data_IF_715210420462
#
_entry.id   IF_715210420462
#
_cell.length_a   1.000
_cell.length_b   1.000
_cell.length_c   1.000
_cell.angle_alpha   90.00
_cell.angle_beta   90.00
_cell.angle_gamma   90.00
#
_symmetry.space_group_name_H-M   'P 1'
#
loop_
_entity.id
_entity.type
_entity.pdbx_description
1 polymer ?
#
# COMPACT_ATOMS: atom_id res chain seq x y z
N UNK A 1 29.92 17.90 -12.21
CA UNK A 1 28.71 16.85 -13.03
C UNK A 1 28.27 15.00 -12.17
N UNK A 2 27.20 14.99 -11.91
CA UNK A 2 27.28 13.61 -10.79
C UNK A 2 26.07 12.55 -12.19
N UNK A 3 26.48 11.35 -12.03
CA UNK A 3 25.81 11.18 -13.03
C UNK A 3 25.22 9.69 -12.14
N UNK A 4 23.77 9.81 -12.16
CA UNK A 4 23.62 8.56 -11.34
C UNK A 4 22.26 7.58 -12.23
N UNK A 5 22.55 6.50 -12.05
CA UNK A 5 21.58 5.42 -13.00
C UNK A 5 20.77 5.12 -11.50
N UNK A 6 19.03 4.68 -11.82
CA UNK A 6 18.06 3.91 -11.59
C UNK A 6 17.78 3.00 -12.47
N UNK A 7 17.81 1.62 -11.92
CA UNK A 7 17.75 0.89 -12.74
C UNK A 7 16.72 -0.58 -12.01
N UNK A 8 15.23 -0.60 -12.77
CA UNK A 8 14.53 -1.57 -12.58
C UNK A 8 14.23 -3.05 -13.35
N UNK A 9 14.44 -3.99 -12.86
CA UNK A 9 13.88 -5.18 -13.38
C UNK A 9 12.53 -5.68 -12.79
N UNK A 10 11.80 -6.31 -13.64
CA UNK A 10 10.38 -6.63 -13.25
C UNK A 10 10.35 -8.03 -13.91
N UNK A 11 10.47 -9.21 -13.50
CA UNK A 11 10.14 -10.51 -13.94
C UNK A 11 8.64 -10.85 -13.18
N UNK A 12 7.54 -11.40 -14.08
CA UNK A 12 6.50 -11.39 -13.51
C UNK A 12 5.87 -12.10 -14.09
N UNK A 13 5.00 -13.19 -13.70
CA UNK A 13 4.38 -14.39 -14.53
C UNK A 13 3.25 -14.12 -13.98
N UNK A 14 2.29 -13.60 -14.57
CA UNK A 14 0.87 -13.74 -14.82
C UNK A 14 -0.28 -14.37 -15.05
N UNK A 15 -1.28 -15.06 -14.40
CA UNK A 15 -1.81 -16.35 -14.62
C UNK A 15 -3.31 -15.10 -14.26
N UNK A 16 -4.32 -15.49 -15.75
CA UNK A 16 -5.04 -14.77 -15.51
C UNK A 16 -6.30 -15.70 -15.02
N UNK A 17 -7.51 -15.73 -14.53
CA UNK A 17 -8.85 -16.27 -14.06
C UNK A 17 -9.89 -15.56 -14.49
N UNK A 18 -10.72 -17.02 -15.38
CA UNK A 18 -11.99 -16.36 -15.59
C UNK A 18 -12.97 -17.65 -15.19
N UNK A 19 -13.94 -17.20 -14.82
CA UNK A 19 -15.26 -17.81 -14.50
C UNK A 19 -14.52 -19.54 -13.70
N UNK A 20 -13.87 -19.18 -12.86
CA UNK A 20 -13.07 -20.24 -12.21
C UNK A 20 -12.08 -21.01 -12.61
N UNK A 21 -11.26 -20.62 -13.83
CA UNK A 21 -10.79 -21.60 -14.90
C UNK A 21 -9.44 -20.42 -15.41
N UNK A 22 -8.46 -20.70 -15.37
CA UNK A 22 -7.24 -20.41 -15.69
C UNK A 22 -7.65 -19.98 -17.85
N UNK A 23 -7.86 -18.35 -17.61
CA UNK A 23 -7.61 -18.13 -19.20
C UNK A 23 -6.71 -17.83 -19.81
N UNK A 24 -5.48 -17.53 -19.24
CA UNK A 24 -4.16 -17.08 -20.17
C UNK A 24 -3.08 -16.87 -18.95
N UNK A 25 -2.08 -17.65 -19.83
CA UNK A 25 -0.61 -16.92 -19.02
C UNK A 25 0.27 -15.67 -19.80
N UNK A 26 0.92 -14.74 -19.34
CA UNK A 26 1.45 -13.80 -19.80
C UNK A 26 3.30 -13.91 -18.65
N UNK A 27 4.00 -14.11 -19.44
CA UNK A 27 5.46 -13.87 -19.19
C UNK A 27 5.93 -12.29 -19.48
N UNK A 28 6.65 -11.53 -18.43
CA UNK A 28 6.96 -10.39 -18.78
C UNK A 28 8.36 -10.27 -18.12
N UNK A 29 9.67 -9.67 -18.24
CA UNK A 29 10.95 -9.60 -17.96
C UNK A 29 11.49 -8.13 -18.65
N UNK A 30 11.23 -7.28 -17.68
CA UNK A 30 11.46 -5.53 -18.06
C UNK A 30 12.47 -5.11 -17.30
N UNK A 31 13.36 -4.70 -17.71
CA UNK A 31 14.73 -4.20 -17.41
C UNK A 31 14.40 -2.63 -18.12
N UNK A 32 14.29 -1.46 -17.01
CA UNK A 32 14.32 -0.36 -17.18
C UNK A 32 15.65 0.16 -16.60
N UNK A 33 16.24 1.30 -17.33
CA UNK A 33 17.57 2.16 -16.92
C UNK A 33 16.94 3.19 -16.94
N UNK A 34 17.33 4.39 -15.83
CA UNK A 34 16.86 5.52 -15.79
C UNK A 34 18.76 6.26 -16.30
N UNK A 35 19.05 6.89 -16.54
CA UNK A 35 20.18 8.16 -16.04
C UNK A 35 19.93 9.65 -16.14
N UNK A 36 20.46 10.23 -15.01
CA UNK A 36 20.42 11.18 -14.23
C UNK A 36 21.66 11.55 -14.39
N UNK A 37 21.81 13.00 -14.72
CA UNK A 37 23.04 13.54 -14.57
C UNK A 37 22.73 15.25 -13.93
N UNK A 38 23.36 15.63 -12.83
CA UNK A 38 23.36 16.64 -11.89
C UNK A 38 24.65 17.32 -12.38
N UNK A 39 24.67 18.48 -12.79
CA UNK A 39 25.20 19.74 -13.05
C UNK A 39 24.77 21.19 -13.05
N UNK A 40 25.76 21.74 -12.37
CA UNK A 40 25.78 23.16 -11.91
C UNK A 40 24.61 23.78 -11.75
N UNK A 41 23.06 22.90 -10.87
CA UNK A 41 22.33 22.99 -10.36
C UNK A 41 21.10 23.17 -10.98
N UNK A 42 21.20 21.87 -12.09
CA UNK A 42 20.21 21.52 -12.84
C UNK A 42 20.60 19.96 -13.02
N UNK A 43 19.71 19.61 -13.47
CA UNK A 43 19.41 17.94 -14.31
C UNK A 43 18.81 17.72 -15.40
N UNK A 44 19.57 16.92 -15.70
CA UNK A 44 19.43 16.14 -17.18
C UNK A 44 19.18 14.74 -17.14
N UNK A 45 18.47 14.02 -17.73
CA UNK A 45 18.03 12.41 -17.46
C UNK A 45 17.40 12.50 -19.22
N UNK A 46 17.95 10.68 -18.97
CA UNK A 46 17.27 10.04 -20.13
C UNK A 46 17.00 8.51 -19.69
N UNK A 47 16.23 7.76 -20.56
CA UNK A 47 15.44 6.27 -20.35
C UNK A 47 15.47 5.32 -21.18
N UNK A 48 16.39 4.36 -20.89
CA UNK A 48 16.09 2.85 -21.84
C UNK A 48 15.38 1.89 -21.30
N UNK A 49 15.03 0.85 -22.39
CA UNK A 49 14.09 -0.39 -21.87
C UNK A 49 14.78 -1.15 -22.37
N UNK A 50 15.47 -2.32 -21.71
CA UNK A 50 16.32 -3.53 -21.88
C UNK A 50 17.52 -3.39 -22.80
N UNK A 51 17.88 -3.31 -23.54
CA UNK A 51 19.84 -3.61 -23.91
C UNK A 51 19.66 -2.11 -24.49
N UNK A 52 20.50 -1.36 -24.05
CA UNK A 52 21.01 0.08 -24.76
C UNK A 52 22.84 0.19 -24.77
N UNK A 53 22.85 1.37 -25.56
CA UNK A 53 24.48 1.67 -25.68
C UNK A 53 24.67 2.80 -24.40
N UNK A 54 25.76 2.03 -23.77
CA UNK A 54 25.88 3.43 -22.16
C UNK A 54 26.12 4.75 -23.03
N UNK A 55 27.08 4.64 -24.18
CA UNK A 55 27.56 6.24 -24.41
C UNK A 55 26.00 7.49 -25.24
N UNK A 56 25.29 6.56 -25.80
CA UNK A 56 23.97 7.26 -26.79
C UNK A 56 23.20 7.48 -25.22
N UNK A 57 22.75 6.57 -23.85
CA UNK A 57 21.85 7.00 -22.66
C UNK A 57 22.89 8.15 -22.25
N UNK A 58 24.21 8.20 -22.15
CA UNK A 58 24.67 9.39 -21.30
C UNK A 58 24.61 10.68 -22.39
N UNK A 59 24.56 10.60 -23.84
CA UNK A 59 24.81 11.92 -24.40
C UNK A 59 23.24 12.23 -24.82
N UNK A 60 22.36 11.19 -24.56
CA UNK A 60 21.07 12.02 -24.33
C UNK A 60 20.60 12.15 -22.91
N UNK A 61 20.85 12.15 -22.00
CA UNK A 61 20.63 13.10 -20.48
C UNK A 61 21.77 13.73 -20.17
N UNK A 62 23.23 14.09 -21.14
CA UNK A 62 23.48 15.77 -21.26
C UNK A 62 22.99 16.46 -21.99
N UNK A 63 22.42 16.22 -23.18
CA UNK A 63 21.68 17.29 -24.22
C UNK A 63 20.32 17.75 -23.55
N UNK A 64 19.80 16.73 -22.25
CA UNK A 64 18.78 17.09 -21.91
C UNK A 64 19.05 18.47 -20.35
N UNK A 65 20.30 18.46 -20.11
CA UNK A 65 20.46 19.72 -19.31
C UNK A 65 20.31 20.91 -20.05
N UNK A 66 20.22 21.03 -21.21
CA UNK A 66 19.79 22.47 -22.00
C UNK A 66 18.66 22.82 -22.00
N UNK A 67 17.83 22.24 -21.15
CA UNK A 67 16.24 22.49 -20.86
C UNK A 67 16.19 23.24 -19.17
N UNK A 68 17.26 23.35 -18.68
CA UNK A 68 17.79 23.77 -17.56
C UNK A 68 16.66 24.41 -16.23
N UNK A 69 16.50 22.99 -15.91
CA UNK A 69 15.41 21.85 -15.15
C UNK A 69 16.05 22.20 -13.94
N UNK A 70 15.89 23.10 -12.82
CA UNK A 70 16.49 23.39 -11.76
C UNK A 70 16.34 21.98 -10.87
N UNK A 71 17.45 21.49 -10.27
CA UNK A 71 17.84 21.01 -9.28
C UNK A 71 19.12 21.03 -8.29
N UNK A 72 18.89 21.60 -7.60
CA UNK A 72 19.97 22.26 -6.42
C UNK A 72 20.32 21.72 -5.10
N UNK A 73 19.89 20.44 -5.20
CA UNK A 73 19.82 18.90 -4.61
C UNK A 73 20.97 17.91 -4.47
N UNK A 74 21.96 18.28 -3.43
CA UNK A 74 22.81 16.95 -3.42
C UNK A 74 22.47 15.42 -3.60
N UNK A 75 22.86 14.70 -4.54
CA UNK A 75 22.80 13.17 -5.09
C UNK A 75 22.91 12.87 -3.49
N UNK A 76 23.24 11.51 -3.10
CA UNK A 76 23.22 10.73 -1.86
C UNK A 76 24.54 10.28 -2.13
N UNK A 77 25.84 10.23 -1.29
CA UNK A 77 26.76 9.45 -1.76
C UNK A 77 27.73 9.09 -0.81
N UNK A 78 28.24 7.89 -1.39
CA UNK A 78 28.92 7.08 -0.16
C UNK A 78 28.45 6.13 0.87
N UNK A 79 27.37 5.77 0.32
CA UNK A 79 26.71 4.60 1.01
C UNK A 79 26.08 3.77 -0.26
N UNK A 80 26.64 1.87 0.61
CA UNK A 80 26.38 1.18 0.11
C UNK A 80 25.53 -0.14 0.86
N UNK A 81 24.24 -0.37 0.15
CA UNK A 81 23.94 -1.29 1.30
C UNK A 81 22.63 -2.36 0.09
N UNK A 82 22.79 -3.50 0.49
CA UNK A 82 22.06 -4.57 -0.74
C UNK A 82 21.48 -5.47 0.39
N UNK A 83 19.73 -5.60 0.25
CA UNK A 83 19.16 -6.26 1.04
C UNK A 83 18.24 -7.20 -0.26
N UNK A 84 18.61 -8.52 -0.09
CA UNK A 84 17.82 -9.48 -0.77
C UNK A 84 16.62 -10.19 0.04
N UNK A 85 15.13 -10.02 -0.07
CA UNK A 85 14.39 -10.62 0.59
C UNK A 85 13.56 -11.50 -0.34
N UNK A 86 14.13 -12.28 -1.34
CA UNK A 86 13.65 -13.00 -2.10
C UNK A 86 13.51 -14.42 -1.54
N UNK A 87 12.29 -15.00 -1.08
CA UNK A 87 12.26 -16.15 -0.79
C UNK A 87 12.16 -17.33 -1.76
N UNK A 88 12.29 -18.72 -1.61
CA UNK A 88 11.18 -19.40 -2.25
C UNK A 88 10.03 -19.50 -1.94
N UNK A 89 9.17 -18.76 -2.98
CA UNK A 89 7.44 -19.22 -2.80
C UNK A 89 7.08 -20.92 -3.18
N UNK A 90 7.00 -20.78 -4.58
CA UNK A 90 6.87 -21.63 -5.36
C UNK A 90 7.50 -21.74 -6.72
N UNK A 91 7.65 -22.57 -7.69
CA UNK A 91 8.46 -23.13 -8.73
C UNK A 91 7.59 -22.47 -10.11
N UNK A 92 8.58 -21.48 -10.60
CA UNK A 92 7.68 -21.29 -11.67
C UNK A 92 6.94 -22.46 -12.77
N UNK A 93 7.51 -23.36 -13.09
CA UNK A 93 6.78 -24.69 -14.02
C UNK A 93 5.91 -24.99 -13.09
N UNK A 94 5.36 -24.82 -11.79
CA UNK A 94 4.57 -25.86 -10.77
C UNK A 94 3.26 -24.51 -10.81
N UNK A 95 3.20 -23.40 -10.92
CA UNK A 95 2.22 -22.01 -11.03
C UNK A 95 0.80 -22.48 -11.20
N UNK A 96 1.06 -22.85 -12.93
CA UNK A 96 -0.14 -23.42 -13.34
C UNK A 96 -0.81 -24.34 -12.76
N UNK A 97 0.08 -25.49 -12.87
CA UNK A 97 -0.58 -26.93 -11.93
C UNK A 97 -1.33 -26.33 -10.53
N UNK A 98 -0.41 -25.61 -9.78
CA UNK A 98 -0.78 -25.66 -8.68
C UNK A 98 -2.54 -24.40 -8.31
N UNK A 99 -2.63 -23.64 -9.58
CA UNK A 99 -3.50 -22.60 -9.65
C UNK A 99 -4.79 -23.29 -9.61
N UNK A 100 -4.44 -24.42 -10.61
CA UNK A 100 -5.50 -25.05 -11.44
C UNK A 100 -6.24 -26.21 -10.27
N UNK A 101 -5.42 -26.69 -9.26
CA UNK A 101 -5.83 -27.55 -8.09
C UNK A 101 -6.22 -26.39 -6.83
N UNK A 102 -6.07 -25.20 -6.69
CA UNK A 102 -6.78 -24.21 -5.89
C UNK A 102 -8.15 -24.10 -6.83
N UNK A 103 -8.20 -23.84 -7.74
CA UNK A 103 -9.98 -23.39 -8.50
C UNK A 103 -10.34 -24.90 -8.98
N UNK A 104 -9.86 -25.48 -9.03
CA UNK A 104 -10.75 -27.33 -8.89
C UNK A 104 -11.39 -27.35 -7.56
N UNK A 105 -11.12 -26.95 -6.18
CA UNK A 105 -11.51 -27.44 -4.61
C UNK A 105 -12.82 -25.82 -5.34
N UNK A 106 -12.40 -24.91 -5.58
CA UNK A 106 -13.24 -23.40 -5.31
C UNK A 106 -14.50 -24.30 -6.44
N UNK A 107 -14.06 -24.79 -7.34
CA UNK A 107 -15.46 -25.37 -8.14
C UNK A 107 -16.57 -26.24 -7.07
N UNK A 108 -15.70 -26.70 -6.08
CA UNK A 108 -16.52 -28.48 -6.07
C UNK A 108 -17.25 -27.13 -4.33
N UNK A 109 -16.22 -26.08 -3.96
CA UNK A 109 -16.95 -26.10 -2.35
C UNK A 109 -17.24 -24.42 -2.56
N UNK A 110 -17.29 -23.77 -3.51
CA UNK A 110 -17.59 -22.81 -3.43
C UNK A 110 -18.71 -22.90 -4.93
N UNK A 111 -19.29 -23.39 -5.11
CA UNK A 111 -20.16 -23.86 -6.26
C UNK A 111 -21.20 -22.46 -7.12
N UNK A 112 -21.21 -21.86 -6.00
CA UNK A 112 -22.43 -20.41 -6.13
C UNK A 112 -21.84 -19.69 -6.68
N UNK A 113 -20.41 -19.18 -6.75
CA UNK A 113 -19.86 -18.33 -7.46
C UNK A 113 -18.84 -18.53 -8.29
N UNK A 114 -18.74 -17.69 -9.28
CA UNK A 114 -17.46 -17.19 -10.56
C UNK A 114 -16.74 -16.54 -9.71
N UNK A 115 -15.47 -17.32 -9.95
CA UNK A 115 -13.95 -16.35 -9.64
C UNK A 115 -13.17 -16.15 -10.90
N UNK A 116 -13.12 -14.77 -10.87
CA UNK A 116 -11.98 -13.91 -12.15
C UNK A 116 -10.80 -13.21 -11.15
N UNK A 117 -10.44 -12.76 -12.09
CA UNK A 117 -8.89 -11.96 -12.06
C UNK A 117 -7.51 -12.28 -12.42
N UNK A 118 -6.57 -12.16 -11.26
CA UNK A 118 -5.15 -12.47 -11.61
C UNK A 118 -4.61 -13.81 -10.68
N UNK A 119 -3.42 -14.64 -10.54
CA UNK A 119 -2.82 -14.45 -9.71
C UNK A 119 -1.13 -14.60 -10.21
N UNK A 120 -0.25 -14.09 -9.45
CA UNK A 120 0.80 -13.13 -10.18
C UNK A 120 2.22 -13.83 -9.05
N UNK A 121 3.08 -14.26 -10.16
CA UNK A 121 4.35 -14.15 -8.82
C UNK A 121 5.37 -13.01 -9.52
N UNK A 122 6.04 -12.64 -9.01
CA UNK A 122 6.69 -11.03 -9.34
C UNK A 122 8.03 -11.48 -8.64
N UNK A 123 9.51 -11.10 -9.35
CA UNK A 123 10.38 -10.95 -9.29
C UNK A 123 11.21 -9.19 -9.41
N UNK A 124 11.20 -8.86 -8.26
CA UNK A 124 11.95 -7.00 -8.06
C UNK A 124 13.12 -7.25 -8.00
N UNK A 125 13.91 -6.13 -8.80
CA UNK A 125 15.61 -5.82 -8.67
C UNK A 125 15.61 -4.46 -8.98
N UNK A 126 15.79 -3.72 -8.11
CA UNK A 126 15.92 -2.26 -7.78
C UNK A 126 17.09 -2.04 -7.59
N UNK A 127 17.91 -1.08 -8.18
CA UNK A 127 18.90 -0.04 -8.06
C UNK A 127 18.97 1.13 -7.80
N UNK A 128 19.86 1.89 -7.21
CA UNK A 128 20.16 3.51 -7.49
C UNK A 128 21.99 3.53 -6.99
N UNK A 129 22.43 3.76 -8.15
CA UNK A 129 23.73 3.86 -8.34
C UNK A 129 24.40 4.96 -8.77
N UNK A 130 25.61 5.72 -8.74
CA UNK A 130 26.25 7.00 -8.70
C UNK A 130 27.54 6.59 -8.63
N UNK A 131 28.77 7.97 -9.10
CA UNK A 131 29.98 7.95 -9.72
C UNK A 131 30.27 9.18 -7.91
N UNK A 132 29.60 8.98 -7.30
CA UNK A 132 29.78 9.71 -5.79
C UNK A 132 30.10 8.31 -4.68
N UNK A 133 30.05 7.49 -5.02
CA UNK A 133 29.83 5.98 -4.37
C UNK A 133 28.56 5.60 -3.47
N UNK A 134 27.65 6.08 -3.91
CA UNK A 134 26.40 5.67 -3.76
C UNK A 134 26.03 4.01 -4.53
N UNK A 135 25.45 2.90 -3.81
CA UNK A 135 25.15 1.80 -4.47
C UNK A 135 24.02 0.82 -3.67
N UNK A 136 23.26 1.59 -3.83
CA UNK A 136 21.68 0.75 -3.01
C UNK A 136 21.30 -0.47 -4.09
N UNK A 137 20.63 -1.37 -3.57
CA UNK A 137 20.21 -2.20 -4.73
C UNK A 137 18.99 -3.09 -3.36
N UNK A 138 18.30 -3.14 -4.05
CA UNK A 138 16.80 -3.85 -3.55
C UNK A 138 16.26 -5.15 -4.31
N UNK A 139 16.27 -6.39 -3.43
CA UNK A 139 15.91 -7.53 -4.57
C UNK A 139 14.58 -8.11 -3.07
N UNK A 140 13.59 -8.69 -3.86
CA UNK A 140 12.74 -9.61 -3.71
C UNK A 140 11.56 -10.58 -4.65
N UNK A 141 10.91 -11.31 -4.32
CA UNK A 141 10.34 -12.04 -4.90
C UNK A 141 8.55 -12.23 -4.28
N UNK A 142 7.60 -12.04 -4.50
CA UNK A 142 6.43 -11.85 -4.26
C UNK A 142 5.58 -12.51 -4.70
N UNK A 143 4.50 -13.19 -4.52
CA UNK A 143 3.43 -13.84 -4.55
C UNK A 143 2.01 -12.89 -4.24
N UNK A 144 1.04 -12.93 -5.14
CA UNK A 144 -0.22 -12.50 -4.83
C UNK A 144 -1.55 -13.25 -5.44
N UNK A 145 -2.56 -13.66 -4.82
CA UNK A 145 -3.67 -14.01 -5.87
C UNK A 145 -4.28 -12.49 -5.11
N UNK A 146 -5.49 -12.65 -6.29
CA UNK A 146 -6.72 -11.46 -6.33
C UNK A 146 -7.85 -11.76 -7.17
N UNK A 147 -8.86 -12.59 -6.30
CA UNK A 147 -9.79 -12.99 -7.05
C UNK A 147 -10.75 -11.91 -6.44
N UNK A 148 -11.57 -11.83 -8.00
CA UNK A 148 -12.79 -11.49 -7.40
C UNK A 148 -13.79 -12.32 -7.53
N UNK A 149 -14.93 -12.58 -7.00
CA UNK A 149 -16.22 -13.14 -6.72
C UNK A 149 -16.99 -12.74 -7.47
N UNK A 150 -18.12 -13.52 -7.75
CA UNK A 150 -19.50 -12.90 -7.71
C UNK A 150 -20.39 -14.34 -7.93
N UNK A 151 -21.55 -13.86 -7.39
CA UNK A 151 -22.35 -15.25 -7.06
C UNK A 151 -23.33 -15.21 -8.63
N UNK A 152 -23.73 -16.93 -8.60
CA UNK A 152 -24.15 -17.01 -10.34
C UNK A 152 -25.79 -16.28 -10.25
N UNK A 153 -25.96 -15.83 -9.10
CA UNK A 153 -27.72 -15.44 -9.14
C UNK A 153 -27.02 -13.93 -9.04
N UNK A 154 -26.07 -13.37 -8.44
CA UNK A 154 -26.23 -11.89 -8.55
C UNK A 154 -26.77 -11.13 -9.87
N UNK A 155 -27.08 -10.10 -10.04
CA UNK A 155 -26.99 -9.02 -11.03
C UNK A 155 -25.52 -7.89 -11.49
N UNK A 156 -24.93 -8.25 -10.33
CA UNK A 156 -23.69 -7.35 -10.34
C UNK A 156 -22.28 -7.78 -11.48
N UNK A 157 -21.40 -6.90 -11.62
CA UNK A 157 -20.07 -7.30 -12.28
C UNK A 157 -19.58 -8.31 -11.11
N UNK A 158 -19.47 -8.14 -10.50
CA UNK A 158 -18.88 -8.71 -9.26
C UNK A 158 -19.73 -8.08 -7.52
N UNK A 159 -19.47 -9.33 -6.80
CA UNK A 159 -20.38 -9.12 -5.42
C UNK A 159 -18.88 -9.09 -4.03
N UNK A 160 -17.49 -9.03 -4.42
CA UNK A 160 -16.30 -9.13 -3.61
C UNK A 160 -15.03 -9.49 -3.90
N UNK A 161 -14.33 -9.64 -3.22
CA UNK A 161 -12.73 -10.07 -3.81
C UNK A 161 -12.59 -10.96 -2.35
N UNK A 162 -11.42 -11.60 -3.00
CA UNK A 162 -10.67 -12.61 -2.22
C UNK A 162 -8.98 -12.42 -2.50
N UNK A 163 -7.90 -12.60 -1.57
CA UNK A 163 -6.34 -12.48 -2.43
C UNK A 163 -5.68 -12.51 -0.62
N UNK A 164 -4.11 -12.41 -1.32
CA UNK A 164 -3.20 -12.05 -0.19
C UNK A 164 -1.96 -11.46 -1.22
N UNK A 165 -1.53 -10.96 -0.67
CA UNK A 165 -0.08 -10.70 -1.09
C UNK A 165 1.13 -10.72 -0.10
N UNK A 166 2.25 -11.44 -0.81
CA UNK A 166 3.83 -11.38 -0.09
C UNK A 166 4.28 -12.49 -0.01
N UNK A 167 5.20 -12.52 0.92
CA UNK A 167 6.50 -14.04 0.76
C UNK A 167 6.34 -15.26 0.97
N UNK A 168 4.92 -15.62 1.17
CA UNK A 168 4.14 -16.81 1.93
C UNK A 168 3.05 -17.51 1.13
N UNK A 169 2.82 -18.77 0.59
CA UNK A 169 2.08 -19.32 -0.08
C UNK A 169 2.12 -20.83 0.63
N UNK A 170 0.62 -20.97 1.18
CA UNK A 170 0.29 -22.23 1.23
C UNK A 170 -1.47 -21.97 0.66
N UNK A 171 -1.95 -23.02 -0.11
CA UNK A 171 -3.24 -23.61 -0.52
C UNK A 171 -3.84 -23.93 0.52
N UNK A 172 -3.97 -24.13 1.29
CA UNK A 172 -4.73 -24.80 2.70
C UNK A 172 -5.33 -23.97 3.46
N UNK A 173 -4.35 -22.64 3.38
CA UNK A 173 -4.38 -21.88 4.23
C UNK A 173 -5.35 -20.29 2.88
N UNK A 174 -4.80 -20.22 2.09
CA UNK A 174 -5.45 -19.83 1.08
C UNK A 174 -7.03 -20.14 0.38
N UNK A 175 -7.40 -21.24 0.83
CA UNK A 175 -8.55 -21.96 0.69
C UNK A 175 -9.46 -21.59 2.02
N UNK A 176 -8.56 -21.92 2.74
CA UNK A 176 -9.46 -21.51 4.44
C UNK A 176 -9.95 -20.07 4.11
N UNK A 177 -9.05 -19.15 3.92
CA UNK A 177 -9.59 -17.45 4.09
C UNK A 177 -10.50 -17.30 2.89
N UNK A 178 -10.58 -18.35 1.32
CA UNK A 178 -11.47 -17.74 0.55
C UNK A 178 -12.75 -18.33 0.63
N UNK A 179 -12.64 -19.31 1.68
CA UNK A 179 -14.35 -20.12 2.06
C UNK A 179 -14.54 -19.20 3.93
N UNK A 180 -13.71 -19.00 4.46
CA UNK A 180 -14.30 -17.90 5.16
C UNK A 180 -14.70 -16.96 5.04
N UNK A 181 -14.89 -15.88 4.03
CA UNK A 181 -15.38 -14.95 2.99
C UNK A 181 -16.42 -15.12 2.40
N UNK A 182 -16.52 -16.14 1.46
CA UNK A 182 -17.89 -16.43 0.96
C UNK A 182 -18.69 -17.49 1.29
N UNK A 183 -18.15 -18.19 2.85
CA UNK A 183 -19.47 -18.58 3.20
C UNK A 183 -20.16 -17.71 4.49
N UNK A 184 -19.54 -16.43 5.05
CA UNK A 184 -20.12 -15.53 5.47
C UNK A 184 -20.48 -14.44 4.56
N UNK A 185 -20.35 -14.35 3.20
CA UNK A 185 -21.16 -14.10 2.35
C UNK A 185 -22.81 -14.60 1.82
N UNK A 186 -22.26 -15.85 1.74
CA UNK A 186 -24.01 -16.07 1.94
C UNK A 186 -24.88 -16.10 3.06
N UNK A 187 -24.23 -15.91 4.31
CA UNK A 187 -25.11 -16.01 5.84
C UNK A 187 -25.43 -14.77 5.87
N UNK A 188 -26.69 -14.17 5.46
CA UNK A 188 -27.02 -12.98 5.76
C UNK A 188 -27.29 -12.81 7.29
N UNK A 189 -27.22 -11.64 7.93
CA UNK A 189 -27.44 -10.87 8.92
C UNK A 189 -27.88 -9.55 9.30
N UNK A 190 -28.90 -9.30 9.79
CA UNK A 190 -28.91 -7.52 9.97
C UNK A 190 -28.16 -6.85 10.83
N UNK A 191 -28.21 -5.45 10.70
CA UNK A 191 -27.23 -5.06 11.28
C UNK A 191 -28.01 -4.42 12.33
N UNK A 192 -27.13 -4.36 13.93
CA UNK A 192 -27.50 -4.20 15.32
C UNK A 192 -28.15 -2.84 15.35
N UNK A 193 -29.62 -3.15 16.05
CA UNK A 193 -30.19 -1.70 16.72
C UNK A 193 -29.21 -0.33 17.13
N UNK A 194 -28.18 0.22 16.80
CA UNK A 194 -27.44 0.98 17.36
C UNK A 194 -26.44 1.68 16.05
N UNK A 195 -26.27 3.49 16.55
CA UNK A 195 -25.55 4.13 15.16
C UNK A 195 -24.58 4.52 15.49
N UNK A 196 -23.40 3.87 16.19
CA UNK A 196 -21.87 4.26 16.67
C UNK A 196 -21.50 3.08 16.64
N UNK A 197 -20.70 2.32 15.98
CA UNK A 197 -20.16 0.91 15.56
C UNK A 197 -18.88 0.92 15.86
N UNK A 198 -17.80 -0.29 16.15
CA UNK A 198 -16.42 0.05 15.91
C UNK A 198 -16.60 -0.57 14.59
N UNK A 199 -15.88 0.01 13.64
CA UNK A 199 -15.72 -0.44 12.22
C UNK A 199 -14.31 -0.85 12.11
N UNK A 200 -14.19 -1.86 11.32
CA UNK A 200 -12.74 -2.57 11.07
C UNK A 200 -12.60 -2.11 9.62
N UNK A 201 -11.30 -1.68 9.42
CA UNK A 201 -10.35 -1.54 8.04
C UNK A 201 -9.36 -2.63 8.28
N UNK A 202 -8.64 -2.92 7.10
CA UNK A 202 -7.54 -3.24 7.13
C UNK A 202 -6.69 -2.35 6.73
N UNK A 203 -5.41 -2.35 7.37
CA UNK A 203 -4.26 -1.69 6.96
C UNK A 203 -4.09 -1.43 6.21
N UNK A 204 -4.05 -1.83 5.32
CA UNK A 204 -3.67 -1.83 3.54
C UNK A 204 -4.89 -0.82 2.98
N UNK A 205 -5.74 -0.88 3.58
CA UNK A 205 -6.81 -0.01 2.61
C UNK A 205 -6.75 1.55 3.18
N UNK A 206 -6.39 2.50 1.93
CA UNK A 206 -6.05 3.74 1.85
C UNK A 206 -7.09 4.83 2.36
N UNK A 207 -8.28 4.31 1.99
CA UNK A 207 -9.31 5.84 2.15
C UNK A 207 -9.47 5.57 3.45
N UNK A 208 -9.47 5.17 4.69
CA UNK A 208 -9.76 5.26 5.69
C UNK A 208 -8.42 6.48 6.33
N UNK A 209 -6.92 6.54 5.83
CA UNK A 209 -6.23 7.38 6.18
C UNK A 209 -5.76 8.32 4.68
N UNK A 210 -6.69 8.26 3.82
CA UNK A 210 -6.48 9.43 2.99
C UNK A 210 -6.22 10.88 2.77
N UNK A 211 -6.71 10.87 4.19
CA UNK A 211 -6.57 12.79 4.43
C UNK A 211 -5.49 12.96 4.92
N UNK A 212 -4.71 11.93 5.66
CA UNK A 212 -3.54 11.83 6.37
C UNK A 212 -2.55 12.14 5.90
N UNK A 213 -2.65 11.15 4.04
CA UNK A 213 -1.99 11.44 2.96
C UNK A 213 -2.05 13.04 2.71
N UNK A 214 -3.50 13.44 2.54
CA UNK A 214 -3.02 14.74 1.63
C UNK A 214 -2.55 16.04 2.78
N UNK A 215 -3.00 15.88 4.18
CA UNK A 215 -2.51 16.76 4.95
C UNK A 215 -0.95 16.66 5.42
N UNK A 216 -0.27 15.76 5.26
CA UNK A 216 0.57 15.41 5.61
C UNK A 216 1.68 15.27 4.23
N UNK A 217 0.86 16.06 2.94
CA UNK A 217 2.16 16.26 1.94
C UNK A 217 2.63 17.52 2.01
N UNK A 218 4.06 17.36 2.10
CA UNK A 218 4.74 18.70 2.40
C UNK A 218 4.61 20.03 1.64
N UNK A 219 4.08 20.01 0.20
CA UNK A 219 3.45 20.67 -0.49
C UNK A 219 2.08 21.48 0.29
N UNK A 220 1.55 20.74 0.49
CA UNK A 220 0.12 21.37 1.24
C UNK A 220 0.27 21.89 2.72
N UNK A 221 1.53 21.07 3.16
CA UNK A 221 1.58 21.42 4.72
C UNK A 221 2.38 22.88 4.94
N UNK A 222 3.55 23.01 4.09
CA UNK A 222 4.56 24.06 3.70
C UNK A 222 3.55 25.05 3.57
N UNK A 223 2.58 24.89 2.50
CA UNK A 223 1.49 26.71 1.94
C UNK A 223 0.56 26.75 2.84
N UNK A 224 0.44 25.83 4.06
CA UNK A 224 -0.84 26.61 5.13
C UNK A 224 -1.79 25.35 4.69
N UNK A 225 -2.23 24.78 3.48
CA UNK A 225 -3.69 24.37 2.83
C UNK A 225 -3.78 23.06 3.72
N UNK A 226 -2.54 22.35 4.39
CA UNK A 226 -3.29 21.00 5.07
C UNK A 226 -3.84 21.72 6.48
N UNK A 227 -4.66 20.82 6.89
CA UNK A 227 -5.28 21.38 8.46
C UNK A 227 -4.42 20.50 9.42
N UNK A 228 -3.13 20.10 9.54
CA UNK A 228 -2.10 19.80 10.20
C UNK A 228 -1.43 20.75 10.22
N UNK A 229 -1.05 22.05 9.12
CA UNK A 229 0.08 22.84 9.31
C UNK A 229 0.01 23.31 10.82
N UNK A 230 -0.88 23.90 11.25
CA UNK A 230 -1.17 24.59 12.38
C UNK A 230 -1.41 24.22 13.52
N UNK A 231 -1.66 22.95 13.11
CA UNK A 231 -1.09 21.44 14.59
C UNK A 231 -0.09 20.92 14.76
N UNK A 232 1.31 21.47 14.12
CA UNK A 232 2.15 21.15 14.34
C UNK A 232 2.90 21.21 15.26
N UNK A 233 3.26 20.22 16.34
CA UNK A 233 3.61 20.41 17.92
C UNK A 233 2.46 20.14 19.11
N UNK A 234 1.41 19.89 18.50
CA UNK A 234 -0.04 19.82 19.17
C UNK A 234 -0.28 18.16 18.95
N UNK A 235 -0.95 17.74 20.17
CA UNK A 235 -1.45 16.98 20.14
C UNK A 235 -3.17 16.84 19.85
N UNK A 236 -3.48 16.14 18.86
CA UNK A 236 -4.53 16.38 18.07
C UNK A 236 -5.04 15.28 17.97
N UNK A 237 -4.39 14.26 17.93
CA UNK A 237 -5.52 12.64 17.85
C UNK A 237 -4.97 11.65 19.58
N UNK A 238 -5.11 10.76 19.28
CA UNK A 238 -4.85 9.92 20.12
C UNK A 238 -3.74 9.37 20.95
N UNK A 239 -3.32 9.49 22.02
CA UNK A 239 -2.22 9.21 22.32
C UNK A 239 -1.73 7.35 21.70
N UNK A 240 -2.40 6.90 21.86
CA UNK A 240 -2.03 5.89 21.07
C UNK A 240 -1.81 5.85 19.99
N UNK A 241 -1.78 6.78 18.97
CA UNK A 241 -2.02 6.66 17.36
C UNK A 241 -0.52 7.67 17.24
N UNK A 242 0.46 6.72 16.43
CA UNK A 242 1.39 6.87 16.03
C UNK A 242 1.44 6.53 14.20
N UNK A 243 2.18 7.53 13.25
CA UNK A 243 1.78 7.03 12.17
C UNK A 243 3.59 7.31 11.82
N UNK A 244 3.67 6.41 10.75
CA UNK A 244 5.09 6.29 10.55
C UNK A 244 4.88 6.62 8.58
N UNK A 245 5.51 7.36 7.73
CA UNK A 245 6.36 6.81 6.73
C UNK A 245 7.16 6.27 6.88
N UNK A 246 6.83 4.66 5.87
CA UNK A 246 7.49 3.17 6.04
C UNK A 246 7.81 2.75 4.49
N UNK A 247 9.39 3.04 4.52
CA UNK A 247 10.32 1.70 3.38
C UNK A 247 10.40 0.98 3.81
N UNK A 248 10.33 0.21 4.82
CA UNK A 248 10.52 -1.15 5.17
C UNK A 248 10.04 -2.17 4.83
N UNK A 249 10.48 -3.09 3.95
CA UNK A 249 10.44 -4.33 2.76
C UNK A 249 9.99 -5.10 3.54
N UNK A 250 9.80 -5.45 4.51
CA UNK A 250 9.40 -5.97 5.57
C UNK A 250 7.89 -6.01 5.85
N UNK A 251 7.20 -4.73 5.50
CA UNK A 251 6.25 -4.51 5.64
C UNK A 251 5.73 -3.91 4.29
N UNK A 252 6.06 -3.28 3.82
CA UNK A 252 5.39 -2.88 2.25
C UNK A 252 5.79 -3.30 0.80
N UNK A 253 6.89 -4.55 0.51
CA UNK A 253 7.49 -4.99 0.06
C UNK A 253 8.19 -3.81 -1.24
N UNK A 254 8.30 -3.00 -0.81
CA UNK A 254 9.22 -1.73 -1.58
C UNK A 254 10.72 -1.26 -1.06
N UNK A 255 11.22 -0.86 -2.12
CA UNK A 255 12.67 -0.84 -1.86
C UNK A 255 12.65 0.39 -0.60
N UNK A 256 13.96 0.10 0.11
CA UNK A 256 14.23 0.85 1.49
C UNK A 256 14.80 1.97 1.73
N UNK A 257 14.35 2.85 -0.18
CA UNK A 257 15.65 4.01 -0.49
C UNK A 257 13.97 4.48 -1.03
N UNK A 258 14.33 6.15 -0.62
CA UNK A 258 13.36 6.21 -1.60
C UNK A 258 13.95 7.02 -3.65
N UNK A 259 13.13 7.35 -4.29
CA UNK A 259 13.57 8.04 -5.66
C UNK A 259 15.36 8.75 -5.80
N UNK A 260 15.53 9.51 -4.58
CA UNK A 260 16.50 10.41 -4.29
C UNK A 260 18.33 9.69 -3.23
N UNK A 261 17.18 8.60 -3.05
CA UNK A 261 18.21 7.39 -2.56
C UNK A 261 18.24 7.83 -0.83
N UNK A 262 17.45 8.17 -0.30
CA UNK A 262 17.46 8.87 0.97
C UNK A 262 16.72 7.55 1.89
N UNK A 263 17.53 7.11 2.89
CA UNK A 263 17.12 5.66 3.98
C UNK A 263 17.22 6.12 5.34
N UNK A 264 16.06 6.48 5.33
CA UNK A 264 15.84 6.22 7.45
C UNK A 264 16.18 5.11 8.03
N UNK A 265 16.18 6.10 9.22
CA UNK A 265 16.53 4.86 10.93
C UNK A 265 15.26 4.19 10.75
N UNK A 266 16.21 2.46 10.28
CA UNK A 266 14.87 1.14 10.75
C UNK A 266 13.86 1.68 9.56
N UNK A 267 14.39 2.03 8.49
CA UNK A 267 13.42 2.25 7.38
C UNK A 267 11.89 3.22 7.65
N UNK A 268 12.12 3.99 8.56
CA UNK A 268 10.61 4.38 8.70
C UNK A 268 10.85 6.02 9.20
N UNK A 269 10.08 7.04 9.14
CA UNK A 269 9.95 8.39 9.25
C UNK A 269 9.04 8.49 10.67
N UNK A 270 9.05 8.98 11.74
CA UNK A 270 7.30 9.69 12.66
C UNK A 270 7.16 10.58 11.63
N UNK A 271 6.20 10.66 11.30
CA UNK A 271 5.36 11.87 10.96
C UNK A 271 4.47 12.11 11.89
N UNK A 272 3.49 11.19 13.00
CA UNK A 272 3.04 11.56 14.18
C UNK A 272 3.39 10.66 15.05
N UNK A 273 3.46 11.61 16.40
CA UNK A 273 3.98 10.55 17.46
C UNK A 273 3.20 10.74 18.61
N UNK A 274 2.12 9.82 19.21
CA UNK A 274 1.49 9.79 20.07
C UNK A 274 0.44 10.95 20.33
N UNK A 275 0.03 10.51 18.95
CA UNK A 275 -0.93 11.71 18.81
C UNK A 275 -0.57 13.09 18.98
N UNK A 276 0.93 13.55 18.67
CA UNK A 276 1.47 14.44 18.18
C UNK A 276 1.71 14.60 16.76
N UNK A 277 1.38 16.05 15.97
CA UNK A 277 1.95 16.06 14.36
C UNK A 277 3.23 16.67 14.92
N UNK A 278 4.23 15.96 14.02
CA UNK A 278 5.78 16.11 14.15
C UNK A 278 6.14 17.02 12.63
N UNK A 279 6.09 16.00 11.42
CA UNK A 279 6.05 16.57 10.52
C UNK A 279 5.64 16.13 9.18
N UNK A 280 5.46 16.84 8.37
CA UNK A 280 4.51 15.94 7.08
C UNK A 280 5.80 15.55 6.43
N UNK A 281 5.53 14.46 5.31
CA UNK A 281 6.79 13.88 4.56
C UNK A 281 6.97 14.88 3.51
N UNK A 282 8.35 14.86 3.03
CA UNK A 282 8.88 15.64 2.13
C UNK A 282 10.17 14.90 0.87
N UNK A 283 9.98 15.17 -0.11
CA UNK A 283 11.64 14.87 -0.92
C UNK A 283 12.68 16.02 -0.56
N UNK A 284 13.52 15.86 -1.09
CA UNK A 284 15.01 16.55 -1.25
C UNK A 284 14.11 18.41 -1.11
N UNK A 285 13.44 18.71 -2.20
CA UNK A 285 13.05 19.66 -3.26
C UNK A 285 11.72 20.50 -1.69
N UNK A 286 10.58 19.55 -1.36
CA UNK A 286 9.91 20.08 -0.46
C UNK A 286 10.35 20.76 0.86
N UNK A 287 11.72 19.89 1.33
CA UNK A 287 12.37 19.93 2.49
C UNK A 287 13.04 21.15 2.68
N UNK A 288 13.32 21.38 1.21
CA UNK A 288 14.30 22.58 1.24
C UNK A 288 13.42 24.00 1.14
N UNK A 289 12.19 23.75 -0.21
CA UNK A 289 11.44 25.30 -0.12
C UNK A 289 10.97 25.70 0.94
N UNK A 290 10.14 24.70 1.65
CA UNK A 290 9.30 25.10 3.01
C UNK A 290 9.84 24.69 4.31
N UNK A 291 11.90 24.79 4.16
CA UNK A 291 12.42 24.46 5.87
C UNK A 291 11.76 23.31 6.66
N UNK A 292 11.29 22.26 5.40
CA UNK A 292 10.70 21.11 6.58
C UNK A 292 11.84 20.13 6.83
N UNK A 293 11.55 19.30 7.51
CA UNK A 293 12.60 17.65 7.73
C UNK A 293 12.75 17.20 6.19
N UNK A 294 13.69 17.03 5.99
CA UNK A 294 13.72 15.72 4.88
C UNK A 294 13.41 14.04 5.22
N UNK A 295 12.34 13.71 4.90
CA UNK A 295 11.46 12.33 5.27
C UNK A 295 11.73 11.55 3.97
N UNK A 296 12.56 11.54 2.84
CA UNK A 296 12.54 10.93 2.12
C UNK A 296 11.72 10.16 1.70
N UNK A 297 10.46 11.05 0.66
CA UNK A 297 9.16 10.59 0.49
C UNK A 297 9.77 10.80 -1.42
N UNK A 298 10.83 10.39 -1.76
CA UNK A 298 10.63 10.96 -3.36
C UNK A 298 10.48 9.57 -4.08
N UNK A 299 9.34 9.71 -5.45
CA UNK A 299 9.42 8.80 -5.85
C UNK A 299 9.97 9.95 -7.73
N UNK A 300 10.34 8.66 -8.33
CA UNK A 300 10.74 8.96 -9.69
C UNK A 300 9.95 7.77 -10.88
N UNK A 301 9.38 8.66 -12.14
CA UNK A 301 9.79 7.63 -13.24
C UNK A 301 11.14 6.97 -13.66
N UNK A 302 11.17 6.14 -14.05
CA UNK A 302 12.73 5.52 -14.63
C UNK A 302 13.00 6.17 -15.56
N UNK A 303 12.88 7.29 -16.07
CA UNK A 303 13.25 8.22 -16.72
C UNK A 303 12.45 9.66 -16.77
N UNK A 304 12.45 10.00 -15.53
CA UNK A 304 12.13 11.27 -14.94
C UNK A 304 13.22 11.86 -13.88
N UNK A 305 13.02 12.76 -13.70
CA UNK A 305 13.36 13.84 -12.44
C UNK A 305 12.50 13.54 -11.32
N UNK A 306 13.66 13.42 -10.16
CA UNK A 306 12.48 12.74 -8.81
C UNK A 306 11.95 13.95 -8.21
N UNK A 307 10.56 13.72 -7.49
CA UNK A 307 9.31 14.41 -6.98
C UNK A 307 8.94 13.96 -6.03
N UNK A 308 8.33 14.56 -5.28
CA UNK A 308 7.47 14.32 -3.59
C UNK A 308 6.46 13.57 -4.22
N UNK A 309 6.51 12.39 -4.08
CA UNK A 309 5.75 10.90 -4.29
C UNK A 309 4.68 10.46 -2.62
N UNK A 310 3.70 9.91 -2.93
CA UNK A 310 2.76 9.90 -1.38
C UNK A 310 3.59 8.61 -1.32
N UNK A 311 3.94 8.58 0.04
CA UNK A 311 4.56 7.11 0.20
C UNK A 311 3.65 6.46 1.03
N UNK A 312 4.49 5.01 1.08
CA UNK A 312 3.83 3.79 2.49
C UNK A 312 3.61 4.91 3.63
N UNK A 313 2.30 4.75 4.63
CA UNK A 313 2.19 4.85 5.67
C UNK A 313 1.47 3.80 6.76
N UNK A 314 2.43 3.79 7.52
CA UNK A 314 1.70 2.28 8.76
C UNK A 314 1.69 3.19 9.51
N UNK A 315 0.44 3.03 10.57
CA UNK A 315 0.26 3.20 12.13
C UNK A 315 0.69 2.08 12.58
N UNK A 316 1.38 2.36 14.10
CA UNK A 316 1.74 1.71 15.27
C UNK A 316 0.61 0.65 15.30
N UNK A 317 1.33 -0.55 15.70
CA UNK A 317 0.82 -1.86 16.02
C UNK A 317 0.26 -1.67 17.45
N UNK A 318 -1.02 -2.23 18.11
CA UNK A 318 -0.82 -1.88 19.71
C UNK A 318 -0.46 -3.66 19.99
N UNK A 319 -0.60 -3.84 21.23
CA UNK A 319 0.07 -5.32 21.94
C UNK A 319 -1.50 -5.66 21.74
N UNK A 320 -2.89 -5.36 21.18
CA UNK A 320 -4.01 -6.34 21.82
C UNK A 320 -4.27 -6.60 20.32
N UNK A 321 -4.87 -7.74 20.36
CA UNK A 321 -5.74 -8.62 19.19
C UNK A 321 -6.79 -7.58 19.00
N UNK A 322 -7.65 -8.15 18.02
CA UNK A 322 -8.96 -7.16 17.26
C UNK A 322 -9.99 -7.68 18.05
N UNK A 323 -10.29 -8.91 18.78
CA UNK A 323 -10.44 -9.51 19.55
C UNK A 323 -10.70 -8.66 20.96
N UNK A 324 -9.88 -8.18 21.35
CA UNK A 324 -9.37 -7.67 22.82
C UNK A 324 -9.50 -6.01 22.42
N UNK A 325 -9.33 -5.50 21.57
CA UNK A 325 -9.82 -4.13 20.94
C UNK A 325 -11.12 -3.52 20.57
N UNK A 326 -11.93 -4.98 20.40
CA UNK A 326 -13.40 -4.55 20.43
C UNK A 326 -14.14 -4.90 21.56
N UNK A 327 -13.44 -5.66 22.74
CA UNK A 327 -13.92 -5.52 24.38
C UNK A 327 -15.04 -6.25 24.60
N UNK A 328 -15.72 -7.39 23.25
CA UNK A 328 -16.89 -7.96 23.23
C UNK A 328 -17.90 -7.40 22.44
N UNK A 329 -17.75 -6.20 22.12
CA UNK A 329 -18.70 -5.47 20.75
C UNK A 329 -18.44 -6.21 19.94
N UNK A 330 -19.57 -6.70 18.96
CA UNK A 330 -19.59 -6.86 17.40
C UNK A 330 -18.81 -5.57 16.48
N UNK A 331 -18.05 -5.87 15.72
CA UNK A 331 -17.58 -4.83 14.95
C UNK A 331 -18.27 -4.65 13.57
N UNK A 332 -18.06 -4.25 12.19
CA UNK A 332 -18.04 -3.65 11.05
C UNK A 332 -16.90 -3.85 10.92
N UNK A 333 -16.33 -5.10 9.67
CA UNK A 333 -15.21 -5.61 8.84
C UNK A 333 -15.76 -5.09 7.37
N UNK A 334 -15.27 -3.93 7.42
CA UNK A 334 -15.34 -3.14 5.98
C UNK A 334 -14.53 -4.06 4.80
N UNK A 335 -15.02 -4.69 3.78
CA UNK A 335 -14.54 -5.47 2.91
C UNK A 335 -14.30 -4.67 1.43
N UNK A 336 -15.52 -3.96 1.19
CA UNK A 336 -15.30 -3.13 0.29
C UNK A 336 -16.30 -1.67 0.47
N UNK A 337 -15.79 -1.02 0.45
CA UNK A 337 -15.85 0.64 0.44
C UNK A 337 -15.73 1.31 -0.89
N UNK A 338 -16.12 2.08 -1.50
CA UNK A 338 -15.92 2.69 -3.32
C UNK A 338 -17.12 4.24 -2.99
N UNK A 339 -16.51 4.94 -3.58
CA UNK A 339 -17.21 5.97 -3.75
C UNK A 339 -17.52 7.27 -2.66
N UNK A 340 -16.57 6.71 -1.84
CA UNK A 340 -16.06 8.17 -0.11
C UNK A 340 -15.13 9.00 -0.55
N UNK A 341 -15.02 9.77 0.01
CA UNK A 341 -14.37 10.77 0.75
C UNK A 341 -14.33 11.40 1.77
N UNK A 342 -13.13 12.45 2.00
CA UNK A 342 -12.95 13.39 2.84
C UNK A 342 -13.32 14.74 2.21
N UNK A 343 -14.27 15.83 2.74
CA UNK A 343 -14.44 16.86 2.43
C UNK A 343 -13.26 17.97 2.86
N UNK A 344 -12.80 19.12 2.65
CA UNK A 344 -12.03 20.16 3.20
C UNK A 344 -11.83 20.18 4.49
N UNK A 345 -12.40 20.25 5.23
CA UNK A 345 -13.07 20.27 6.99
C UNK A 345 -12.50 18.62 7.20
N UNK A 346 -12.46 17.62 6.93
CA UNK A 346 -11.87 16.29 7.44
C UNK A 346 -12.75 15.64 7.83
N UNK A 347 -14.39 16.28 7.29
CA UNK A 347 -15.23 15.13 7.26
C UNK A 347 -15.13 13.68 6.21
N UNK A 348 -15.39 12.59 7.05
CA UNK A 348 -15.40 11.33 6.23
C UNK A 348 -17.28 10.97 5.90
N UNK A 349 -16.99 10.02 4.66
CA UNK A 349 -17.97 9.49 4.40
C UNK A 349 -18.17 8.52 3.45
N UNK A 350 -18.43 7.21 3.35
CA UNK A 350 -18.36 5.97 2.13
C UNK A 350 -19.73 5.14 2.50
N UNK A 351 -20.03 4.84 0.83
CA UNK A 351 -21.12 3.80 1.12
C UNK A 351 -20.21 2.76 0.91
N UNK A 352 -20.62 1.71 1.29
CA UNK A 352 -20.20 0.38 1.86
C UNK A 352 -20.64 -0.71 1.00
N UNK A 353 -20.21 -1.31 -0.19
CA UNK A 353 -21.21 -2.21 -0.84
C UNK A 353 -20.66 -3.40 -0.21
N UNK A 354 -19.51 -4.09 0.51
CA UNK A 354 -19.88 -5.45 1.13
C UNK A 354 -18.92 -4.89 2.77
N UNK A 355 -19.52 -5.51 3.70
CA UNK A 355 -19.45 -5.84 5.28
C UNK A 355 -19.72 -6.94 5.69
N UNK A 356 -19.24 -7.48 6.61
CA UNK A 356 -19.36 -8.25 7.75
C UNK A 356 -19.61 -7.56 9.11
N UNK A 357 -20.34 -8.38 10.20
CA UNK A 357 -20.55 -8.29 11.46
C UNK A 357 -19.43 -9.14 11.98
N UNK A 358 -18.52 -8.30 12.85
CA UNK A 358 -17.44 -9.40 13.02
C UNK A 358 -17.00 -9.47 14.12
N UNK A 359 -16.80 -10.74 14.87
CA UNK A 359 -16.67 -10.89 16.62
C UNK A 359 -15.36 -10.50 17.01
N UNK A 360 -14.10 -10.10 16.13
CA UNK A 360 -12.71 -10.03 16.17
C UNK A 360 -11.77 -11.05 15.78
N UNK A 361 -12.42 -12.12 15.49
CA UNK A 361 -11.93 -13.34 14.95
C UNK A 361 -12.35 -13.94 13.35
N UNK A 362 -14.06 -13.74 13.92
CA UNK A 362 -14.50 -14.39 12.95
C UNK A 362 -15.59 -13.49 11.91
N UNK A 363 -15.80 -13.53 10.68
CA UNK A 363 -17.15 -12.97 10.10
C UNK A 363 -18.62 -13.79 10.43
N UNK A 364 -19.16 -12.95 11.23
CA UNK A 364 -20.24 -13.56 11.73
C UNK A 364 -21.40 -13.93 10.50
N UNK A 365 -21.40 -12.61 9.38
CA UNK A 365 -22.32 -13.16 8.19
C UNK A 365 -22.13 -11.63 7.87
N UNK A 366 -22.77 -11.57 6.49
CA UNK A 366 -22.96 -10.33 5.55
C UNK A 366 -24.09 -8.88 6.16
N UNK A 367 -23.72 -8.19 6.13
CA UNK A 367 -24.53 -7.30 6.55
C UNK A 367 -25.26 -6.66 5.36
N UNK A 368 -26.63 -5.74 5.09
CA UNK A 368 -27.23 -4.71 4.14
C UNK A 368 -25.78 -3.89 3.44
N UNK A 369 -25.82 -3.26 2.45
CA UNK A 369 -25.01 -2.58 2.35
C UNK A 369 -25.10 -1.07 3.27
N UNK A 370 -24.05 -0.75 3.46
CA UNK A 370 -24.19 0.93 4.66
C UNK A 370 -23.71 1.65 3.88
N UNK A 371 -24.35 2.57 5.19
CA UNK A 371 -23.38 4.16 5.15
C UNK A 371 -22.51 4.44 6.44
N UNK A 372 -20.96 4.95 6.33
CA UNK A 372 -19.88 5.11 7.62
C UNK A 372 -19.56 6.63 6.66
N UNK A 373 -19.72 7.06 7.95
CA UNK A 373 -19.25 8.16 8.36
C UNK A 373 -18.28 8.75 9.81
N UNK A 374 -17.47 9.89 9.81
CA UNK A 374 -16.64 10.25 11.01
C UNK A 374 -16.60 11.75 10.67
N UNK A 375 -15.24 12.26 11.24
CA UNK A 375 -14.20 13.33 10.89
C UNK A 375 -13.00 12.46 11.55
N UNK A 376 -11.82 13.15 10.77
CA UNK A 376 -10.57 12.46 10.14
C UNK A 376 -10.34 13.13 12.20
N UNK A 377 -10.44 13.95 12.48
CA UNK A 377 -9.56 14.06 14.14
C UNK A 377 -10.09 12.98 15.13
N UNK A 378 -11.72 12.88 14.82
CA UNK A 378 -12.25 12.07 15.67
C UNK A 378 -11.64 10.14 15.41
N UNK A 379 -11.67 10.07 14.08
CA UNK A 379 -11.17 8.88 13.51
C UNK A 379 -9.48 8.34 14.07
N UNK A 380 -8.98 9.13 14.50
CA UNK A 380 -7.70 8.89 14.87
C UNK A 380 -7.33 9.12 16.02
N UNK A 381 -8.73 10.17 16.83
CA UNK A 381 -8.52 10.77 18.31
C UNK A 381 -9.47 10.01 18.98
N UNK A 382 -10.54 10.47 19.51
CA UNK A 382 -11.50 9.88 20.29
C UNK A 382 -11.79 8.63 20.35
N UNK A 383 -12.25 8.28 18.80
CA UNK A 383 -12.75 7.09 18.48
C UNK A 383 -11.81 6.14 18.15
N UNK A 384 -10.51 6.12 17.90
CA UNK A 384 -9.61 5.59 17.87
C UNK A 384 -9.33 4.76 18.91
N UNK A 385 -9.87 3.33 18.08
CA UNK A 385 -9.17 1.86 19.12
C UNK A 385 -8.25 1.49 19.39
N UNK A 386 -7.48 1.29 17.88
CA UNK A 386 -6.13 0.79 17.52
C UNK A 386 -5.82 -0.06 16.38
N UNK A 387 -4.45 -0.26 16.36
CA UNK A 387 -4.39 -1.38 15.50
C UNK A 387 -4.00 -2.39 15.83
N UNK A 388 -4.71 -3.97 15.34
CA UNK A 388 -4.28 -4.78 15.99
C UNK A 388 -2.68 -5.45 15.77
N UNK A 389 -2.58 -6.11 16.90
CA UNK A 389 -1.43 -7.05 16.58
C UNK A 389 -1.32 -8.47 15.57
N UNK A 390 -2.17 -8.95 15.45
CA UNK A 390 -2.77 -10.04 14.65
C UNK A 390 -3.18 -9.34 13.59
N UNK A 391 -2.62 -10.74 12.70
CA UNK A 391 -3.09 -10.27 11.23
C UNK A 391 -4.52 -10.66 10.71
N UNK A 392 -5.64 -9.79 9.66
CA UNK A 392 -6.42 -10.36 8.80
C UNK A 392 -6.28 -12.06 8.33
N UNK A 393 -5.11 -12.49 7.98
CA UNK A 393 -5.08 -13.70 7.65
C UNK A 393 -3.61 -14.02 7.69
N UNK A 394 -3.34 -15.20 8.04
CA UNK A 394 -1.54 -15.67 8.21
C UNK A 394 -0.74 -15.49 6.35
N UNK A 395 -1.64 -15.29 5.71
CA UNK A 395 -1.09 -14.96 4.06
C UNK A 395 -0.90 -13.85 4.24
N UNK A 396 -1.48 -12.38 4.83
CA UNK A 396 -1.30 -11.20 4.33
C UNK A 396 -0.51 -10.42 5.73
N UNK A 397 -0.20 -9.56 5.26
CA UNK A 397 0.55 -8.64 6.60
C UNK A 397 0.05 -7.28 7.23
N UNK A 398 -1.37 -7.57 6.73
CA UNK A 398 -2.26 -6.43 6.80
C UNK A 398 -3.38 -6.99 8.34
N UNK A 399 -3.16 -5.66 9.00
CA UNK A 399 -3.71 -6.08 10.66
C UNK A 399 -5.13 -5.10 10.15
N UNK A 400 -5.93 -5.09 11.27
CA UNK A 400 -7.54 -4.74 11.69
C UNK A 400 -6.99 -3.15 12.32
N UNK A 401 -7.20 -2.30 11.63
CA UNK A 401 -7.42 -0.75 11.90
C UNK A 401 -8.85 -0.73 12.65
N UNK A 402 -9.08 -0.82 13.90
CA UNK A 402 -10.68 -0.45 14.98
C UNK A 402 -10.95 1.08 15.27
N UNK A 403 -12.20 1.98 14.84
CA UNK A 403 -12.43 3.19 15.47
C UNK A 403 -13.89 3.44 15.23
N UNK A 404 -14.20 3.98 15.96
CA UNK A 404 -15.44 3.99 16.32
C UNK A 404 -16.08 5.39 15.45
N UNK A 405 -17.54 4.95 14.56
CA UNK A 405 -17.81 5.66 13.74
C UNK A 405 -19.52 5.26 13.74
N UNK A 406 -19.85 6.72 13.14
CA UNK A 406 -21.76 6.14 12.37
C UNK A 406 -21.89 5.48 11.63
N UNK A 407 -22.63 4.51 11.33
CA UNK A 407 -23.15 3.72 10.44
C UNK A 407 -24.78 3.82 10.34
N UNK A 408 -25.53 3.61 9.22
CA UNK A 408 -26.30 3.58 8.77
C UNK A 408 -27.01 2.47 7.88
N UNK A 409 -27.62 1.81 7.29
CA UNK A 409 -28.23 1.23 6.01
C UNK A 409 -28.44 2.00 5.00
N UNK A 410 -28.43 1.71 4.16
CA UNK A 410 -28.66 2.16 2.66
C UNK A 410 -29.96 1.67 2.61
#
# INVERSE_FOLDING_TARGET
MVKEKYISRVKEVSINVNQTRIDSIRHKDIEKTGLRIYDNGYIGYAGAIGNYEETELEKRAKATLDNKIPYEYEPEENKIKNEDFSLRIIEEDKLVEELEELLSVLRKEQSDFYFSHKFNLNEYNIKLINDKGLNLAYKDKIISLELLFKEKKSVNIMDGFVGFWGRKYDRSLALKDINHVCNAYKNKVDLPKKEIFPVVFATDETLPIKKLVQDLDGNNFGSNSSLLSVKKGKKVFNENFTLYQNNNPLDTFLPFFDAEGVINKDYRYTLIENGVVVTPYTDKKTAKKYNLDLTGAATSEYDGVPTLGIPELKIKESEKTAKELLGGEMGIFVLMASGGDFTPEGNFGTPVQLAFLFDGEKFVGRLPELNVSSNVFDMFGNSFRGVSKNTISPVLNSRFLIMDMKVSEI
#
